data_IF_797486518756
#
_entry.id   IF_797486518756
#
_cell.length_a   1.000
_cell.length_b   1.000
_cell.length_c   1.000
_cell.angle_alpha   90.00
_cell.angle_beta   90.00
_cell.angle_gamma   90.00
#
_symmetry.space_group_name_H-M   'P 1'
#
loop_
_entity.id
_entity.type
_entity.pdbx_description
1 polymer ?
#
# COMPACT_ATOMS: atom_id res chain seq x y z
N UNK A 1 6.95 18.32 43.00
CA UNK A 1 6.81 19.63 42.01
C UNK A 1 7.70 20.43 42.06
N UNK A 2 8.69 20.68 42.33
CA UNK A 2 9.39 21.92 41.84
C UNK A 2 10.81 20.86 41.29
N UNK A 3 11.10 19.73 40.62
CA UNK A 3 11.66 19.52 39.20
C UNK A 3 11.30 19.08 37.97
N UNK A 4 9.68 19.38 38.31
CA UNK A 4 8.83 19.21 37.04
C UNK A 4 8.87 20.73 36.58
N UNK A 5 8.87 21.52 37.26
CA UNK A 5 8.90 22.97 37.16
C UNK A 5 10.17 23.38 36.47
N UNK A 6 10.85 22.72 36.92
CA UNK A 6 12.43 23.40 36.34
C UNK A 6 12.36 22.60 35.35
N UNK A 7 12.70 21.47 35.24
CA UNK A 7 12.36 20.97 33.72
C UNK A 7 11.41 21.60 32.11
N UNK A 8 10.58 22.03 33.23
CA UNK A 8 8.99 22.82 31.85
C UNK A 8 9.98 23.89 31.19
N UNK A 9 10.47 24.63 32.36
CA UNK A 9 11.00 26.01 32.24
C UNK A 9 12.69 25.82 31.57
N UNK A 10 13.09 24.41 31.51
CA UNK A 10 14.26 24.49 30.97
C UNK A 10 13.87 24.13 29.14
N UNK A 11 12.64 23.17 29.06
CA UNK A 11 12.38 23.10 27.80
C UNK A 11 12.23 24.40 27.29
N UNK A 12 11.25 24.85 27.84
CA UNK A 12 10.66 26.07 27.19
C UNK A 12 11.81 27.13 26.70
N UNK A 13 12.68 27.40 27.50
CA UNK A 13 14.09 27.84 27.01
C UNK A 13 14.43 27.38 25.68
N UNK A 14 14.41 26.29 25.65
CA UNK A 14 15.19 25.38 24.69
C UNK A 14 14.40 25.37 23.17
N UNK A 15 13.07 25.45 23.68
CA UNK A 15 12.46 25.53 22.19
C UNK A 15 12.68 27.09 21.87
N UNK A 16 12.65 28.13 22.19
CA UNK A 16 12.87 29.35 21.89
C UNK A 16 14.34 29.30 21.46
N UNK A 17 15.16 29.01 21.99
CA UNK A 17 16.35 29.03 21.00
C UNK A 17 16.82 28.00 20.03
N UNK A 18 15.91 27.33 19.90
CA UNK A 18 16.15 26.14 18.43
C UNK A 18 16.53 27.05 17.28
N UNK A 19 15.86 28.34 17.08
CA UNK A 19 15.96 28.78 15.82
C UNK A 19 17.10 29.31 15.56
N UNK A 20 17.86 29.48 16.57
CA UNK A 20 19.10 30.57 16.65
C UNK A 20 20.39 29.70 16.84
N UNK A 21 20.08 28.69 17.01
CA UNK A 21 21.30 27.60 16.99
C UNK A 21 22.17 27.50 15.72
N UNK A 22 23.76 28.11 15.42
CA UNK A 22 24.40 27.99 14.26
C UNK A 22 25.11 26.10 14.25
N UNK A 23 25.46 25.96 12.86
CA UNK A 23 25.65 24.92 12.47
C UNK A 23 26.74 24.87 11.69
N UNK A 24 28.00 25.01 12.52
CA UNK A 24 29.06 24.86 11.13
C UNK A 24 28.54 23.78 10.54
N UNK A 25 30.04 24.14 8.95
CA UNK A 25 30.37 22.96 7.65
C UNK A 25 30.73 21.95 8.38
N UNK A 26 31.78 21.81 9.26
CA UNK A 26 32.16 20.29 9.94
C UNK A 26 31.11 19.71 10.52
N UNK A 27 30.44 20.28 11.19
CA UNK A 27 29.12 19.20 11.59
C UNK A 27 28.48 18.91 10.87
N UNK A 28 28.34 19.35 9.65
CA UNK A 28 27.45 18.66 8.43
C UNK A 28 27.84 17.83 7.63
N UNK A 29 29.55 18.11 7.60
CA UNK A 29 30.22 16.87 7.11
C UNK A 29 30.24 15.93 7.70
N UNK A 30 30.50 15.82 9.21
CA UNK A 30 30.45 14.71 10.09
C UNK A 30 29.31 13.72 9.83
N UNK A 31 28.17 14.87 9.93
CA UNK A 31 26.87 13.46 9.88
C UNK A 31 26.72 13.40 8.48
N UNK A 32 27.05 13.41 7.58
CA UNK A 32 26.93 12.93 6.24
C UNK A 32 28.19 11.66 6.08
N UNK A 33 28.97 11.88 6.38
CA UNK A 33 29.94 11.33 6.34
C UNK A 33 29.57 9.67 7.31
N UNK A 34 29.23 9.83 8.56
CA UNK A 34 28.53 8.64 9.38
C UNK A 34 27.12 8.24 8.91
N UNK A 35 26.28 8.79 8.33
CA UNK A 35 25.18 8.51 7.66
C UNK A 35 25.45 7.50 6.30
N UNK A 36 27.01 8.06 5.54
CA UNK A 36 26.97 6.95 4.52
C UNK A 36 27.45 5.73 5.21
N UNK A 37 28.48 5.57 6.27
CA UNK A 37 29.05 4.47 7.19
C UNK A 37 27.65 3.31 7.35
N UNK A 38 26.71 4.26 7.93
CA UNK A 38 25.48 3.68 8.90
C UNK A 38 24.60 3.12 7.83
N UNK A 39 25.31 3.35 5.93
CA UNK A 39 24.60 2.44 4.90
C UNK A 39 22.85 3.14 5.26
N UNK A 40 22.84 4.07 5.65
CA UNK A 40 21.75 4.79 5.65
C UNK A 40 20.99 5.64 4.44
N UNK A 41 19.93 5.33 3.39
CA UNK A 41 19.90 5.85 1.82
C UNK A 41 19.25 7.52 2.39
N UNK A 42 19.73 8.11 1.22
CA UNK A 42 19.06 9.42 0.90
C UNK A 42 19.52 10.82 2.54
N UNK A 43 19.48 11.83 1.91
CA UNK A 43 19.89 12.84 2.59
C UNK A 43 18.47 12.95 3.71
N UNK A 44 17.85 11.86 3.71
CA UNK A 44 16.75 12.03 5.41
C UNK A 44 17.65 11.85 7.06
N UNK A 45 18.55 11.12 6.85
CA UNK A 45 19.29 10.47 7.62
C UNK A 45 20.04 12.28 8.46
N UNK A 46 20.56 12.83 7.38
CA UNK A 46 21.29 13.68 7.79
C UNK A 46 20.61 15.09 8.38
N UNK A 47 19.50 15.06 8.03
CA UNK A 47 18.59 16.60 7.99
C UNK A 47 17.73 15.62 9.51
N UNK A 48 17.89 14.70 10.13
CA UNK A 48 16.80 14.28 11.38
C UNK A 48 18.42 14.85 12.27
N UNK A 49 19.22 13.88 11.76
CA UNK A 49 20.58 13.92 12.72
C UNK A 49 20.59 15.31 13.21
N UNK A 50 21.09 16.43 12.40
CA UNK A 50 21.12 17.68 12.54
C UNK A 50 20.19 18.37 13.76
N UNK A 51 18.67 18.27 13.36
CA UNK A 51 17.75 18.94 13.76
C UNK A 51 17.77 18.11 15.63
N UNK A 52 18.23 16.76 15.88
CA UNK A 52 18.07 16.26 17.02
C UNK A 52 19.28 17.35 17.79
N UNK A 53 20.18 17.08 17.19
CA UNK A 53 22.13 17.54 17.47
C UNK A 53 21.56 19.10 18.21
N UNK A 54 20.88 20.41 16.83
CA UNK A 54 20.66 21.39 17.38
C UNK A 54 19.28 21.10 18.86
N UNK A 55 18.39 20.33 18.66
CA UNK A 55 17.40 20.17 20.07
C UNK A 55 18.38 19.83 20.89
N UNK A 56 19.98 18.96 21.18
CA UNK A 56 20.05 18.77 22.09
C UNK A 56 20.66 19.70 22.97
N UNK A 57 21.25 20.53 21.34
CA UNK A 57 22.49 21.91 22.05
C UNK A 57 21.55 22.66 22.95
N UNK A 58 20.56 23.20 22.12
CA UNK A 58 19.50 24.07 23.01
C UNK A 58 19.08 23.32 24.31
N UNK A 59 19.11 21.99 24.75
CA UNK A 59 18.20 21.89 26.00
C UNK A 59 19.21 22.19 27.01
N UNK A 60 20.79 22.08 26.58
CA UNK A 60 21.61 22.32 27.16
C UNK A 60 22.32 23.71 27.52
N UNK A 61 21.27 25.13 26.72
CA UNK A 61 22.04 25.99 26.84
C UNK A 61 22.88 26.60 25.76
N UNK A 62 23.43 26.01 24.85
CA UNK A 62 24.35 25.78 23.98
C UNK A 62 24.04 26.45 22.59
N UNK A 63 24.37 27.90 22.18
CA UNK A 63 24.31 28.38 20.47
C UNK A 63 25.08 27.73 19.38
N UNK A 64 25.62 27.06 19.94
CA UNK A 64 26.71 25.89 18.67
C UNK A 64 26.65 24.50 18.99
N UNK A 65 26.64 23.73 17.88
CA UNK A 65 26.19 22.03 17.72
C UNK A 65 27.91 21.85 18.62
N UNK A 66 28.25 21.05 19.11
CA UNK A 66 29.59 20.20 18.99
C UNK A 66 29.37 18.75 18.69
N UNK A 67 30.18 17.84 18.59
CA UNK A 67 30.48 16.51 18.44
C UNK A 67 29.67 15.98 19.49
N UNK A 68 29.87 16.41 21.03
CA UNK A 68 28.77 15.53 22.07
C UNK A 68 26.96 15.24 21.66
N UNK A 69 26.69 16.26 21.21
CA UNK A 69 25.46 16.55 20.54
C UNK A 69 25.07 15.66 19.26
N UNK A 70 26.29 15.95 18.73
CA UNK A 70 26.04 14.66 17.56
C UNK A 70 26.04 12.77 18.20
N UNK A 71 27.31 13.07 19.09
CA UNK A 71 26.77 11.49 19.73
C UNK A 71 25.79 10.98 20.28
N UNK A 72 25.59 12.35 21.18
CA UNK A 72 24.00 11.74 22.07
C UNK A 72 23.12 11.34 21.22
N UNK A 73 22.94 11.96 20.09
CA UNK A 73 21.41 11.38 19.21
C UNK A 73 21.57 10.32 17.96
N UNK A 74 22.96 9.94 18.10
CA UNK A 74 23.30 9.28 16.58
C UNK A 74 22.75 7.63 16.35
N UNK A 75 22.67 7.31 17.73
CA UNK A 75 21.98 5.95 18.02
C UNK A 75 20.17 6.12 17.71
N UNK A 76 19.57 7.08 18.43
CA UNK A 76 18.37 7.27 18.06
C UNK A 76 17.70 7.99 16.76
N UNK A 77 18.85 8.59 16.28
CA UNK A 77 18.54 8.79 15.00
C UNK A 77 18.81 7.26 13.59
N UNK A 78 19.72 6.62 13.88
CA UNK A 78 20.27 5.80 13.19
C UNK A 78 19.36 4.40 13.34
N UNK A 79 18.97 3.96 14.54
CA UNK A 79 18.60 2.57 15.11
C UNK A 79 17.38 2.21 14.16
N UNK A 80 16.60 2.89 13.73
CA UNK A 80 15.60 2.61 12.54
C UNK A 80 15.68 2.83 10.76
N UNK A 81 17.00 3.24 11.05
CA UNK A 81 17.14 3.32 9.45
C UNK A 81 18.44 2.70 9.05
N UNK A 82 19.43 2.16 9.69
CA UNK A 82 20.43 0.96 9.53
C UNK A 82 19.98 -0.07 8.78
N UNK A 83 20.16 -0.13 7.67
CA UNK A 83 19.97 -1.40 6.66
C UNK A 83 19.99 -2.49 7.69
N UNK A 84 19.85 -3.58 8.08
CA UNK A 84 20.30 -4.47 7.86
C UNK A 84 21.60 -5.17 6.88
N UNK A 85 22.61 -5.57 7.15
CA UNK A 85 23.52 -6.38 6.45
C UNK A 85 22.19 -7.65 5.69
N UNK A 86 22.50 -7.68 4.38
CA UNK A 86 21.90 -8.99 3.88
C UNK A 86 21.74 -10.21 4.70
N UNK A 87 20.80 -10.78 5.72
CA UNK A 87 21.28 -12.00 5.94
C UNK A 87 21.46 -13.21 4.68
N UNK A 88 22.56 -13.78 4.88
CA UNK A 88 22.72 -15.03 4.08
C UNK A 88 21.98 -15.80 3.95
N UNK A 89 21.16 -15.85 2.62
CA UNK A 89 20.25 -17.15 2.14
C UNK A 89 20.13 -18.32 3.27
N UNK A 90 19.62 -18.01 4.33
CA UNK A 90 19.12 -19.12 5.27
C UNK A 90 19.17 -20.55 4.04
N UNK A 91 20.05 -21.79 4.59
CA UNK A 91 20.14 -23.10 3.73
C UNK A 91 18.89 -23.41 3.62
N UNK A 92 18.17 -24.18 2.58
CA UNK A 92 16.50 -24.96 2.59
C UNK A 92 17.09 -25.74 3.83
N UNK A 93 15.89 -25.60 4.54
CA UNK A 93 15.46 -26.65 5.52
C UNK A 93 15.53 -27.91 5.04
N UNK A 94 15.99 -28.75 5.13
CA UNK A 94 16.34 -30.31 4.69
C UNK A 94 15.49 -30.97 5.85
N UNK A 95 13.90 -31.18 5.99
CA UNK A 95 13.70 -31.58 6.66
C UNK A 95 12.78 -32.39 5.63
N UNK A 96 13.30 -33.50 5.03
CA UNK A 96 12.93 -35.26 4.53
C UNK A 96 12.55 -36.13 5.35
N UNK A 97 11.09 -36.10 5.51
CA UNK A 97 10.55 -37.46 6.06
C UNK A 97 11.54 -38.40 5.36
N UNK A 98 11.91 -39.88 6.46
CA UNK A 98 12.71 -41.12 5.64
C UNK A 98 11.73 -41.67 4.91
N UNK A 99 12.15 -42.15 4.19
CA UNK A 99 11.31 -43.07 3.07
C UNK A 99 10.77 -44.25 3.51
N UNK A 100 9.36 -44.83 3.41
CA UNK A 100 8.96 -46.07 3.33
C UNK A 100 10.08 -47.02 3.01
N UNK A 101 9.69 -48.39 3.80
CA UNK A 101 10.78 -49.35 3.61
C UNK A 101 9.89 -49.92 2.33
N UNK A 102 10.43 -50.66 1.44
CA UNK A 102 10.11 -51.19 0.62
C UNK A 102 10.29 -52.53 0.47
N UNK A 103 9.68 -53.69 0.45
CA UNK A 103 9.72 -54.92 0.05
C UNK A 103 10.56 -55.33 -0.71
N UNK A 104 11.40 -56.05 -1.34
CA UNK A 104 11.98 -56.70 -2.44
C UNK A 104 10.79 -57.55 -3.71
N UNK A 105 10.69 -57.09 -4.71
CA UNK A 105 9.94 -58.24 -5.45
C UNK A 105 10.26 -58.22 -6.56
N UNK A 106 10.86 -59.55 -7.40
CA UNK A 106 11.06 -59.86 -8.50
C UNK A 106 10.54 -59.52 -10.16
N UNK A 107 11.64 -59.20 -10.40
CA UNK A 107 11.33 -59.00 -11.98
C UNK A 107 10.70 -60.52 -13.09
N UNK A 108 10.50 -60.04 -14.39
CA UNK A 108 9.62 -59.73 -15.00
C UNK A 108 8.48 -60.01 -15.32
N UNK A 109 7.29 -59.19 -15.79
CA UNK A 109 6.62 -59.99 -16.84
C UNK A 109 6.00 -58.12 -17.47
N UNK A 110 6.39 -58.55 -19.08
CA UNK A 110 5.50 -57.50 -19.87
C UNK A 110 4.13 -57.10 -19.95
N UNK A 111 3.69 -55.95 -20.12
CA UNK A 111 2.48 -55.96 -21.05
C UNK A 111 2.20 -54.90 -21.04
N UNK A 112 1.40 -53.97 -22.10
CA UNK A 112 1.53 -52.35 -22.63
C UNK A 112 0.04 -51.51 -21.77
N UNK A 113 -0.08 -50.51 -22.32
CA UNK A 113 -0.64 -49.63 -22.78
C UNK A 113 -1.42 -48.29 -21.40
N UNK A 114 -1.61 -46.85 -21.16
CA UNK A 114 -2.64 -46.68 -22.09
C UNK A 114 -3.59 -46.14 -20.22
N UNK A 115 -2.55 -45.29 -19.57
CA UNK A 115 -3.72 -43.84 -19.11
C UNK A 115 -3.36 -42.41 -18.82
N UNK A 116 -3.22 -41.88 -19.60
CA UNK A 116 -2.73 -40.30 -19.67
C UNK A 116 -3.17 -39.66 -18.61
N UNK A 117 -2.97 -39.49 -17.22
CA UNK A 117 -2.91 -38.87 -15.78
C UNK A 117 -3.45 -37.57 -16.05
N UNK A 118 -4.36 -37.13 -16.19
CA UNK A 118 -5.03 -35.93 -16.26
C UNK A 118 -4.70 -34.84 -14.80
N UNK A 119 -3.46 -34.03 -14.56
CA UNK A 119 -3.95 -33.11 -13.87
C UNK A 119 -2.78 -32.45 -12.93
N UNK A 120 -1.74 -32.19 -12.72
CA UNK A 120 -0.90 -31.13 -11.81
C UNK A 120 -0.04 -30.70 -12.55
N UNK A 121 0.08 -29.70 -13.23
CA UNK A 121 1.24 -28.60 -14.04
C UNK A 121 1.88 -28.07 -12.76
N UNK A 122 3.45 -28.11 -12.73
CA UNK A 122 4.13 -27.12 -12.07
C UNK A 122 3.38 -25.36 -12.18
N UNK A 123 3.57 -24.32 -11.19
CA UNK A 123 2.91 -23.40 -11.68
C UNK A 123 4.47 -22.45 -12.54
N UNK A 124 3.84 -22.37 -14.01
CA UNK A 124 5.03 -21.72 -14.54
C UNK A 124 4.82 -19.83 -14.58
N UNK A 125 5.51 -19.99 -14.35
CA UNK A 125 6.39 -18.62 -14.71
C UNK A 125 6.12 -17.00 -16.19
N UNK A 126 5.09 -16.60 -15.46
CA UNK A 126 5.24 -15.55 -16.93
C UNK A 126 5.12 -13.96 -16.82
N UNK A 127 6.08 -13.28 -18.09
CA UNK A 127 6.82 -11.92 -17.82
C UNK A 127 5.32 -11.22 -17.89
N UNK A 128 5.14 -9.89 -17.20
CA UNK A 128 4.60 -8.76 -17.16
C UNK A 128 4.05 -8.43 -18.61
N UNK A 129 2.71 -8.19 -18.89
CA UNK A 129 2.37 -7.82 -20.73
C UNK A 129 2.62 -6.22 -20.56
N UNK A 130 2.26 -5.53 -21.67
CA UNK A 130 2.34 -4.22 -22.10
C UNK A 130 1.31 -3.40 -21.30
N UNK A 131 1.77 -2.20 -20.57
CA UNK A 131 0.65 -1.48 -19.47
C UNK A 131 -0.59 -0.91 -20.54
N UNK A 132 -1.45 -1.70 -19.53
CA UNK A 132 -2.63 -1.01 -19.77
C UNK A 132 -3.83 0.17 -18.52
N UNK A 133 -4.04 1.45 -19.37
CA UNK A 133 -5.60 1.89 -18.42
C UNK A 133 -6.98 1.81 -18.76
N UNK A 134 -7.54 1.86 -17.23
CA UNK A 134 -8.81 1.30 -17.02
C UNK A 134 -9.83 2.58 -16.44
N UNK A 135 -10.53 3.27 -16.84
CA UNK A 135 -11.27 4.56 -15.89
C UNK A 135 -12.03 3.88 -15.51
N UNK A 136 -12.38 3.08 -14.24
CA UNK A 136 -13.80 2.56 -14.03
C UNK A 136 -14.42 4.49 -14.11
N UNK A 137 -15.64 4.45 -13.85
CA UNK A 137 -16.45 5.63 -14.05
C UNK A 137 -17.08 6.32 -12.55
N UNK A 138 -16.52 7.04 -11.69
CA UNK A 138 -16.77 6.89 -10.57
C UNK A 138 -18.35 6.78 -10.34
N UNK A 139 -18.92 5.97 -9.55
CA UNK A 139 -20.43 5.91 -9.38
C UNK A 139 -20.82 7.67 -8.45
N UNK A 140 -22.38 7.54 -9.09
CA UNK A 140 -22.57 8.92 -8.59
C UNK A 140 -23.19 8.71 -7.50
N UNK A 141 -22.45 8.32 -6.13
CA UNK A 141 -22.94 8.11 -4.94
C UNK A 141 -23.62 9.88 -4.02
N UNK A 142 -24.78 10.19 -4.75
CA UNK A 142 -24.88 11.38 -3.91
C UNK A 142 -26.05 10.81 -2.99
N UNK A 143 -26.05 10.00 -2.69
CA UNK A 143 -27.01 9.51 -1.55
C UNK A 143 -26.80 8.98 -0.91
N UNK A 144 -25.35 9.22 -0.05
CA UNK A 144 -25.12 8.40 1.30
C UNK A 144 -23.96 9.53 2.03
N UNK A 145 -24.08 10.69 1.71
CA UNK A 145 -23.16 11.48 2.40
C UNK A 145 -24.33 12.54 3.56
N UNK A 146 -25.25 11.94 3.58
CA UNK A 146 -26.49 13.05 4.20
C UNK A 146 -26.40 12.63 5.62
N UNK A 147 -26.13 11.51 6.28
CA UNK A 147 -26.69 11.53 7.61
C UNK A 147 -25.36 10.79 9.07
N UNK A 148 -24.05 10.70 8.65
CA UNK A 148 -23.37 10.17 9.83
C UNK A 148 -22.24 11.50 9.59
N UNK A 149 -22.77 13.21 9.88
CA UNK A 149 -22.05 13.91 10.68
C UNK A 149 -21.58 14.20 12.13
N UNK A 150 -21.69 13.24 12.93
CA UNK A 150 -21.10 13.58 13.85
C UNK A 150 -20.19 12.34 14.51
N UNK A 151 -18.99 12.69 15.19
CA UNK A 151 -17.98 11.99 15.63
C UNK A 151 -16.76 11.09 15.03
N UNK A 152 -15.94 11.93 14.52
CA UNK A 152 -15.00 11.19 14.23
C UNK A 152 -13.34 12.27 14.68
N UNK A 153 -13.23 12.34 15.71
CA UNK A 153 -12.19 13.08 16.43
C UNK A 153 -11.01 12.42 16.55
N UNK A 154 -10.07 13.21 16.30
CA UNK A 154 -8.63 11.76 16.36
C UNK A 154 -8.13 10.70 15.60
N UNK A 155 -8.29 10.83 14.57
CA UNK A 155 -6.91 9.97 14.09
C UNK A 155 -5.70 11.10 13.77
N UNK A 156 -4.40 10.64 14.68
CA UNK A 156 -3.27 10.90 14.53
C UNK A 156 -2.86 10.30 13.57
N UNK A 157 -1.44 11.05 12.96
CA UNK A 157 -0.74 11.18 11.73
C UNK A 157 -0.75 10.31 10.70
N UNK A 158 -1.19 10.94 9.79
CA UNK A 158 -1.09 11.17 8.59
C UNK A 158 -0.16 11.95 7.93
N UNK A 159 1.34 12.17 8.15
CA UNK A 159 2.39 13.16 7.87
C UNK A 159 2.69 13.12 6.63
N UNK A 160 1.46 13.60 5.67
CA UNK A 160 1.63 13.68 4.10
C UNK A 160 1.40 14.86 3.81
N UNK A 161 2.81 15.43 3.27
CA UNK A 161 2.88 16.87 2.56
C UNK A 161 2.21 16.79 1.52
N UNK A 162 1.25 16.86 1.59
CA UNK A 162 -0.13 16.81 -0.18
C UNK A 162 0.41 17.98 -0.43
N UNK A 163 0.39 18.43 -1.07
CA UNK A 163 1.01 19.35 -1.74
C UNK A 163 -0.63 20.16 -1.41
N UNK A 164 -1.07 21.03 -0.38
CA UNK A 164 -1.74 21.76 0.02
C UNK A 164 -2.91 22.40 -0.44
N UNK A 165 -3.67 21.76 -1.20
CA UNK A 165 -4.95 22.74 -1.82
C UNK A 165 -4.83 24.39 -1.15
N UNK A 166 -4.40 25.45 -2.10
CA UNK A 166 -4.85 26.79 -1.41
C UNK A 166 -6.26 27.18 -1.16
N UNK A 167 -7.34 26.35 -1.19
CA UNK A 167 -8.73 26.71 -0.84
C UNK A 167 -8.76 26.32 0.74
N UNK A 168 -8.56 27.60 1.16
CA UNK A 168 -8.98 27.32 3.04
C UNK A 168 -10.75 27.04 3.16
N UNK A 169 -10.44 26.23 3.78
CA UNK A 169 -12.41 26.16 4.25
C UNK A 169 -12.81 26.99 5.41
N UNK A 170 -14.02 27.10 4.80
CA UNK A 170 -14.93 27.75 5.96
C UNK A 170 -14.83 27.51 7.15
N UNK A 171 -14.38 26.67 7.97
CA UNK A 171 -14.27 26.04 9.07
C UNK A 171 -12.78 26.84 10.07
N UNK A 172 -13.45 27.66 10.98
CA UNK A 172 -12.31 28.55 11.61
C UNK A 172 -11.41 27.22 12.24
N UNK A 173 -9.83 27.55 12.72
CA UNK A 173 -9.40 26.13 13.63
C UNK A 173 -9.51 27.33 14.57
N UNK A 174 -10.11 27.15 15.69
CA UNK A 174 -9.98 28.01 16.67
C UNK A 174 -8.48 27.65 17.57
N UNK A 175 -8.30 26.93 17.25
CA UNK A 175 -6.82 26.35 18.25
C UNK A 175 -5.93 26.96 18.11
N UNK A 176 -5.31 27.05 16.07
CA UNK A 176 -4.06 28.02 15.78
C UNK A 176 -4.99 29.77 15.38
N UNK A 177 -5.94 29.70 16.17
CA UNK A 177 -6.96 31.30 15.30
C UNK A 177 -6.23 31.82 16.79
N UNK A 178 -6.72 30.84 18.37
CA UNK A 178 -6.32 31.59 19.65
C UNK A 178 -5.09 31.77 19.81
N UNK A 179 -4.11 30.60 19.34
CA UNK A 179 -3.11 31.00 19.41
C UNK A 179 -1.69 32.04 18.78
N UNK A 180 -2.26 32.19 17.45
CA UNK A 180 -2.22 33.21 17.07
C UNK A 180 -2.38 34.84 17.51
N UNK A 181 -3.73 34.84 17.64
CA UNK A 181 -4.29 36.03 18.40
C UNK A 181 -3.72 36.16 19.82
N UNK A 182 -3.01 35.20 20.82
CA UNK A 182 -2.76 35.31 21.96
C UNK A 182 -1.12 35.81 22.02
N UNK A 183 -0.50 35.08 20.88
CA UNK A 183 0.94 35.47 20.60
C UNK A 183 1.37 36.96 19.67
N UNK A 184 0.09 37.19 18.49
CA UNK A 184 0.13 38.12 17.76
C UNK A 184 -0.65 39.58 18.68
N UNK A 185 -1.30 39.70 19.27
CA UNK A 185 -2.43 41.14 19.91
C UNK A 185 -2.22 40.82 21.17
N UNK A 186 -2.18 41.90 22.07
CA UNK A 186 -1.72 42.19 23.18
C UNK A 186 -3.52 42.36 23.53
N UNK A 187 -4.52 42.45 23.04
CA UNK A 187 -5.84 42.55 23.26
C UNK A 187 -6.63 41.45 23.06
N UNK A 188 -5.77 39.91 23.31
CA UNK A 188 -6.65 38.79 23.08
C UNK A 188 -7.34 38.42 22.12
N UNK A 189 -7.37 39.44 21.05
CA UNK A 189 -8.24 38.76 20.34
C UNK A 189 -8.04 38.05 19.15
N UNK A 190 -8.83 36.90 18.76
CA UNK A 190 -8.55 35.72 18.12
C UNK A 190 -7.97 35.90 16.74
N UNK A 191 -6.87 35.90 15.86
CA UNK A 191 -6.79 36.05 14.91
C UNK A 191 -7.54 35.02 13.55
N UNK A 192 -8.69 35.31 12.92
CA UNK A 192 -9.24 34.27 12.76
C UNK A 192 -8.51 33.25 11.21
N UNK A 193 -7.84 31.99 11.70
CA UNK A 193 -7.45 31.35 10.85
C UNK A 193 -8.22 29.94 10.51
N UNK A 194 -8.36 29.72 9.58
CA UNK A 194 -9.16 28.81 8.80
C UNK A 194 -8.14 27.39 8.84
N UNK A 195 -9.38 26.22 8.71
CA UNK A 195 -8.53 25.07 8.28
C UNK A 195 -8.28 25.14 6.63
N UNK A 196 -7.04 24.07 6.53
CA UNK A 196 -7.46 23.69 5.18
C UNK A 196 -8.35 23.02 4.76
N UNK A 197 -8.94 23.20 3.30
CA UNK A 197 -9.99 22.22 2.66
C UNK A 197 -9.34 20.75 2.81
N UNK A 198 -9.58 19.43 3.42
CA UNK A 198 -9.27 18.33 3.40
C UNK A 198 -9.45 18.19 1.41
N UNK A 199 -8.39 17.56 1.20
CA UNK A 199 -8.40 17.23 0.07
C UNK A 199 -9.27 16.30 -0.32
N UNK A 200 -9.77 15.76 -1.66
CA UNK A 200 -11.08 15.09 -2.14
C UNK A 200 -10.53 13.46 -1.05
N UNK A 201 -11.49 13.00 -0.60
CA UNK A 201 -11.97 12.15 -0.23
C UNK A 201 -10.45 10.40 -0.88
N UNK A 202 -10.29 9.67 0.33
CA UNK A 202 -9.27 9.06 -0.53
C UNK A 202 -8.87 8.09 -1.07
N UNK A 203 -9.08 7.77 -2.21
CA UNK A 203 -8.96 6.67 -3.18
C UNK A 203 -8.18 5.32 -2.77
N UNK A 204 -9.05 4.20 -2.28
CA UNK A 204 -8.26 2.95 -2.14
C UNK A 204 -8.46 2.12 -3.46
N UNK A 205 -7.41 1.35 -4.26
CA UNK A 205 -7.40 0.73 -5.24
C UNK A 205 -7.65 -0.74 -4.97
N UNK A 206 -8.60 -1.72 -4.78
CA UNK A 206 -8.77 -3.09 -4.55
C UNK A 206 -8.68 -3.85 -5.30
N UNK A 207 -7.40 -4.56 -5.99
CA UNK A 207 -7.15 -5.25 -7.26
C UNK A 207 -7.48 -6.74 -6.88
N UNK A 208 -8.04 -7.31 -7.09
CA UNK A 208 -8.34 -9.13 -7.39
C UNK A 208 -7.85 -9.89 -8.89
N UNK A 209 -6.85 -10.51 -8.65
CA UNK A 209 -6.42 -10.81 -9.95
C UNK A 209 -6.83 -12.49 -9.64
N UNK A 210 -6.49 -12.89 -11.07
CA UNK A 210 -6.91 -14.36 -11.15
C UNK A 210 -5.37 -14.84 -11.64
N UNK A 211 -5.30 -16.29 -10.96
CA UNK A 211 -4.03 -16.28 -10.98
C UNK A 211 -4.33 -18.10 -10.98
N UNK A 212 -5.70 -18.66 -11.63
CA UNK A 212 -5.82 -19.45 -12.13
C UNK A 212 -4.62 -20.40 -13.46
N UNK A 213 -4.80 -21.72 -13.20
CA UNK A 213 -4.15 -22.15 -14.69
C UNK A 213 -4.56 -21.90 -16.35
N UNK A 214 -5.65 -21.72 -15.67
CA UNK A 214 -7.02 -21.62 -17.45
C UNK A 214 -5.95 -19.93 -17.91
N UNK A 215 -5.39 -19.54 -17.20
CA UNK A 215 -4.75 -18.13 -18.05
C UNK A 215 -3.41 -18.11 -18.16
N UNK A 216 -2.81 -19.63 -17.92
CA UNK A 216 -1.42 -19.52 -18.81
C UNK A 216 -1.82 -20.07 -19.96
N UNK A 217 -2.83 -21.11 -20.42
CA UNK A 217 -2.65 -21.62 -21.78
C UNK A 217 -2.79 -20.23 -22.79
N UNK A 218 -2.24 -18.63 -22.72
CA UNK A 218 -2.74 -17.75 -23.63
C UNK A 218 -1.73 -16.57 -23.02
N UNK A 219 -2.05 -15.42 -23.89
CA UNK A 219 -1.70 -14.29 -23.40
C UNK A 219 -2.22 -13.41 -22.41
N UNK A 220 -3.36 -14.07 -22.08
CA UNK A 220 -4.16 -13.62 -20.98
C UNK A 220 -3.38 -13.01 -19.30
N UNK A 221 -2.73 -14.02 -18.64
CA UNK A 221 -2.39 -13.78 -17.92
C UNK A 221 -0.93 -12.28 -17.80
N UNK A 222 -0.54 -12.79 -19.27
CA UNK A 222 0.46 -11.64 -19.38
C UNK A 222 -0.41 -10.20 -19.11
N UNK A 223 -1.52 -10.38 -20.28
CA UNK A 223 -1.96 -8.93 -20.30
C UNK A 223 -3.17 -8.33 -18.81
N UNK A 224 -3.18 -10.04 -18.01
CA UNK A 224 -3.83 -9.34 -16.89
C UNK A 224 -2.63 -8.68 -15.36
N UNK A 225 -1.62 -9.09 -16.02
CA UNK A 225 -0.28 -8.57 -15.18
C UNK A 225 -0.08 -7.39 -15.37
N UNK A 226 -0.39 -6.96 -17.04
CA UNK A 226 0.10 -5.18 -17.35
C UNK A 226 -0.83 -4.79 -17.32
N UNK A 227 -2.45 -5.09 -16.95
CA UNK A 227 -2.81 -4.00 -16.24
C UNK A 227 -3.40 -3.54 -15.13
N UNK A 228 -2.89 -4.57 -14.24
CA UNK A 228 -2.35 -4.43 -12.80
C UNK A 228 -1.59 -3.41 -13.17
N UNK A 229 -0.17 -3.78 -13.50
CA UNK A 229 1.14 -2.72 -13.66
C UNK A 229 0.56 -1.40 -14.19
N UNK A 230 -0.56 -1.23 -15.13
CA UNK A 230 -0.94 0.02 -15.51
C UNK A 230 -1.97 0.50 -14.52
N UNK A 231 -2.63 -0.09 -13.85
CA UNK A 231 -3.47 0.28 -12.69
C UNK A 231 -2.92 0.98 -11.55
N UNK A 232 -1.69 0.03 -11.29
CA UNK A 232 -0.87 0.69 -10.10
C UNK A 232 0.25 2.10 -10.30
N UNK A 233 0.82 1.90 -11.60
CA UNK A 233 1.36 3.29 -11.92
C UNK A 233 0.10 4.55 -12.70
N UNK A 234 -0.94 4.31 -12.19
CA UNK A 234 -1.57 5.16 -12.12
C UNK A 234 -2.05 5.83 -10.74
N UNK A 235 -2.31 4.77 -10.22
CA UNK A 235 -2.53 5.07 -8.64
C UNK A 235 -1.49 5.54 -8.00
N UNK A 236 0.01 5.13 -8.60
CA UNK A 236 1.37 5.89 -7.55
C UNK A 236 1.22 6.98 -8.28
N UNK A 237 0.95 7.73 -9.55
CA UNK A 237 0.74 9.05 -9.73
C UNK A 237 -0.10 10.06 -8.87
N UNK A 238 -1.15 9.55 -9.21
CA UNK A 238 -2.55 9.72 -8.23
C UNK A 238 -2.27 10.02 -6.78
N UNK A 239 -0.55 9.15 -6.00
CA UNK A 239 -0.53 9.03 -4.51
C UNK A 239 -1.93 8.51 -3.92
N UNK A 240 -2.49 7.41 -4.09
CA UNK A 240 -3.52 6.42 -3.88
C UNK A 240 -3.36 5.26 -3.33
N UNK A 241 -4.22 5.06 -2.93
CA UNK A 241 -3.69 3.69 -1.88
C UNK A 241 -4.11 2.08 -2.68
N UNK A 242 -3.30 1.31 -2.69
CA UNK A 242 -3.79 0.19 -3.20
C UNK A 242 -3.41 -1.64 -2.60
N UNK A 243 -4.56 -2.32 -2.85
CA UNK A 243 -4.21 -3.88 -2.16
C UNK A 243 -4.12 -4.46 -4.00
N UNK A 244 -3.50 -5.79 -3.37
CA UNK A 244 -3.59 -6.42 -4.73
C UNK A 244 -3.71 -7.92 -3.89
N UNK A 245 -4.81 -8.50 -4.27
CA UNK A 245 -5.19 -10.18 -3.74
C UNK A 245 -5.14 -10.82 -5.03
N UNK A 246 -3.81 -11.64 -4.79
CA UNK A 246 -4.33 -12.86 -5.88
C UNK A 246 -5.04 -13.87 -5.62
N UNK A 247 -5.56 -14.70 -6.72
CA UNK A 247 -6.60 -16.05 -6.26
C UNK A 247 -6.24 -17.20 -7.31
N UNK A 248 -5.90 -18.30 -7.01
CA UNK A 248 -5.68 -19.62 -7.54
C UNK A 248 -4.75 -20.53 -6.95
N UNK A 249 -4.67 -21.73 -7.13
CA UNK A 249 -4.35 -22.63 -6.59
C UNK A 249 -4.92 -23.40 -5.33
N UNK A 250 -6.32 -23.06 -5.44
CA UNK A 250 -7.78 -22.80 -4.19
C UNK A 250 -7.26 -21.91 -3.21
N UNK A 251 -6.37 -21.10 -3.11
CA UNK A 251 -5.98 -20.00 -1.89
C UNK A 251 -6.27 -18.60 -2.36
N UNK A 252 -6.26 -17.92 -1.92
CA UNK A 252 -6.62 -15.89 -2.02
C UNK A 252 -5.11 -15.87 -1.31
N UNK A 253 -4.34 -14.95 -1.85
CA UNK A 253 -2.99 -14.66 -1.57
C UNK A 253 -2.80 -13.04 -1.33
N UNK A 254 -2.60 -12.15 -0.19
CA UNK A 254 -2.53 -10.57 -0.10
C UNK A 254 -0.72 -10.60 -1.03
N UNK A 255 -1.20 -10.26 -2.78
CA UNK A 255 0.00 -10.28 -3.23
C UNK A 255 1.06 -9.01 -3.09
N UNK A 256 0.06 -7.69 -2.92
CA UNK A 256 0.49 -6.48 -2.00
C UNK A 256 -0.35 -5.92 -0.92
N UNK A 257 0.06 -6.02 0.19
CA UNK A 257 -0.24 -5.19 0.91
C UNK A 257 -0.87 -3.94 1.55
N UNK A 258 -1.29 -3.25 1.95
CA UNK A 258 -2.71 -2.14 1.87
C UNK A 258 -1.51 -1.03 1.88
N UNK A 259 -1.06 -0.21 0.84
CA UNK A 259 -0.12 0.77 1.08
C UNK A 259 -0.14 1.76 -0.23
N UNK A 260 0.91 2.18 -0.28
CA UNK A 260 0.59 3.89 -1.12
C UNK A 260 0.96 2.45 -2.65
N UNK A 261 0.04 3.03 -3.52
CA UNK A 261 0.86 2.11 -4.87
C UNK A 261 2.17 2.35 -5.64
N UNK A 262 2.79 1.16 -5.66
CA UNK A 262 4.43 0.91 -5.66
C UNK A 262 4.33 1.72 -7.25
N UNK A 263 5.72 1.86 -7.75
CA UNK A 263 6.01 2.76 -8.51
C UNK A 263 6.53 1.81 -9.56
N UNK A 264 7.14 0.54 -9.16
CA UNK A 264 7.44 -0.52 -10.16
C UNK A 264 6.72 -1.84 -9.44
N UNK A 265 4.91 -2.31 -10.17
CA UNK A 265 4.72 -3.70 -9.93
C UNK A 265 5.22 -5.13 -10.36
N UNK A 266 5.68 -4.53 -11.80
CA UNK A 266 5.85 -5.83 -12.60
C UNK A 266 6.87 -6.69 -12.38
N UNK A 267 8.25 -6.45 -11.18
CA UNK A 267 8.71 -7.38 -10.26
C UNK A 267 7.94 -8.42 -9.58
N UNK A 268 6.65 -7.85 -8.80
CA UNK A 268 6.16 -8.90 -7.70
C UNK A 268 4.90 -9.19 -8.80
N UNK A 269 4.64 -8.84 -9.94
CA UNK A 269 3.89 -9.88 -11.08
C UNK A 269 4.44 -10.97 -11.56
N UNK A 270 5.63 -10.67 -12.14
CA UNK A 270 6.53 -12.04 -12.75
C UNK A 270 6.63 -13.09 -11.68
N UNK A 271 6.77 -12.97 -10.46
CA UNK A 271 6.84 -13.90 -9.27
C UNK A 271 5.83 -14.96 -8.94
N UNK A 272 4.24 -14.11 -9.72
CA UNK A 272 3.31 -14.72 -9.80
C UNK A 272 3.49 -16.52 -10.46
N UNK A 273 3.55 -17.38 -10.16
CA UNK A 273 2.71 -18.24 -10.85
C UNK A 273 1.39 -18.62 -10.85
N UNK A 274 1.13 -19.20 -12.10
CA UNK A 274 -0.38 -19.30 -11.91
C UNK A 274 -0.79 -21.03 -11.85
N UNK A 275 -1.91 -21.43 -10.72
CA UNK A 275 -2.11 -22.87 -10.66
C UNK A 275 -3.42 -23.08 -10.88
N UNK A 276 -3.77 -24.74 -10.41
CA UNK A 276 -5.38 -25.00 -10.63
C UNK A 276 -6.13 -24.37 -9.35
N UNK A 277 -7.95 -24.56 -10.28
CA UNK A 277 -8.52 -24.17 -8.74
C UNK A 277 -9.03 -22.50 -8.59
N UNK A 278 -9.97 -21.61 -8.89
CA UNK A 278 -10.00 -20.56 -8.85
C UNK A 278 -11.06 -20.10 -7.70
N UNK A 279 -10.57 -20.03 -6.53
CA UNK A 279 -11.55 -19.43 -5.20
C UNK A 279 -12.14 -18.27 -5.60
N UNK A 280 -12.90 -17.49 -6.23
CA UNK A 280 -13.07 -16.49 -6.17
C UNK A 280 -14.21 -15.94 -5.57
N UNK A 281 -15.47 -16.93 -5.19
CA UNK A 281 -16.07 -16.79 -3.96
C UNK A 281 -15.59 -16.46 -2.62
N UNK A 282 -14.11 -16.73 -2.49
CA UNK A 282 -13.37 -16.52 -0.85
C UNK A 282 -12.58 -14.78 -1.19
N UNK A 283 -12.40 -15.31 -2.46
CA UNK A 283 -11.70 -13.83 -2.78
C UNK A 283 -12.27 -12.11 -2.96
N UNK A 284 -13.29 -12.64 -3.17
CA UNK A 284 -15.00 -11.57 -2.72
C UNK A 284 -15.01 -11.31 -1.54
N UNK A 285 -15.55 -12.16 -0.86
CA UNK A 285 -15.61 -12.51 0.79
C UNK A 285 -14.52 -11.85 1.36
N UNK A 286 -13.52 -12.01 1.26
CA UNK A 286 -11.89 -11.32 1.45
C UNK A 286 -12.45 -9.66 1.35
N UNK A 287 -12.44 -9.55 -0.01
CA UNK A 287 -12.66 -7.67 -0.46
C UNK A 287 -14.10 -7.24 0.39
N UNK A 288 -14.79 -7.77 0.45
CA UNK A 288 -16.05 -7.41 0.88
C UNK A 288 -15.80 -7.24 2.50
N UNK A 289 -14.86 -7.91 3.17
CA UNK A 289 -15.07 -8.16 4.55
C UNK A 289 -13.69 -7.25 4.44
N UNK A 290 -12.65 -6.86 3.82
CA UNK A 290 -11.66 -6.00 3.75
C UNK A 290 -12.50 -4.86 3.45
N UNK A 291 -13.11 -3.98 2.44
CA UNK A 291 -13.38 -2.86 2.20
C UNK A 291 -14.66 -2.32 3.69
N UNK A 292 -15.33 -3.35 3.97
CA UNK A 292 -16.23 -3.42 5.42
C UNK A 292 -15.42 -2.25 6.19
N UNK A 293 -14.60 -3.29 6.96
CA UNK A 293 -13.51 -2.93 8.10
C UNK A 293 -12.67 -1.63 7.79
N UNK A 294 -12.30 -1.02 5.92
CA UNK A 294 -11.77 -0.11 5.55
C UNK A 294 -12.54 1.32 5.73
N UNK A 295 -14.32 0.77 5.65
CA UNK A 295 -14.80 2.05 5.85
C UNK A 295 -15.45 1.85 7.42
N UNK A 296 -15.33 1.27 8.04
CA UNK A 296 -15.52 1.31 9.42
C UNK A 296 -14.28 2.42 10.10
N UNK A 297 -13.25 2.36 9.83
CA UNK A 297 -11.95 2.96 9.79
C UNK A 297 -12.14 4.50 9.49
N UNK A 298 -12.76 4.72 8.22
CA UNK A 298 -12.61 5.53 7.37
C UNK A 298 -13.74 5.80 6.43
N UNK A 299 -14.82 6.03 6.80
CA UNK A 299 -15.67 6.69 6.15
C UNK A 299 -16.34 7.46 4.92
N UNK A 300 -14.73 8.28 4.55
CA UNK A 300 -15.19 9.19 3.51
C UNK A 300 -14.04 8.10 2.60
N UNK A 301 -13.31 6.69 2.59
CA UNK A 301 -12.70 6.17 1.81
C UNK A 301 -13.62 6.25 0.43
N UNK A 302 -12.93 6.13 -0.96
CA UNK A 302 -13.66 5.89 -1.89
C UNK A 302 -12.89 4.52 -2.24
N UNK A 303 -14.16 3.84 -2.14
CA UNK A 303 -13.34 1.92 -3.03
C UNK A 303 -13.51 1.57 -4.18
N UNK A 304 -12.14 1.65 -5.16
CA UNK A 304 -12.51 0.70 -6.45
C UNK A 304 -11.89 -0.18 -6.67
N UNK A 305 -13.46 -1.70 -7.12
CA UNK A 305 -12.39 -2.75 -6.85
C UNK A 305 -12.87 -3.00 -8.56
N UNK A 306 -11.24 -3.47 -8.60
CA UNK A 306 -11.02 -4.32 -9.94
C UNK A 306 -10.93 -5.63 -9.67
N UNK A 307 -11.82 -6.66 -10.75
CA UNK A 307 -11.83 -8.12 -10.98
C UNK A 307 -11.24 -8.75 -12.08
N UNK A 308 -10.53 -8.98 -12.04
CA UNK A 308 -9.53 -9.32 -13.46
C UNK A 308 -9.60 -11.14 -13.50
N UNK A 309 -10.53 -11.24 -13.92
CA UNK A 309 -10.42 -12.98 -14.08
C UNK A 309 -11.05 -13.23 -15.83
N UNK A 310 -10.58 -14.32 -16.44
CA UNK A 310 -10.72 -15.07 -17.47
C UNK A 310 -12.61 -15.24 -17.39
N UNK A 311 -13.57 -15.37 -16.21
CA UNK A 311 -15.06 -15.71 -16.13
C UNK A 311 -15.31 -17.42 -16.33
N UNK A 312 -14.41 -18.05 -16.00
CA UNK A 312 -14.83 -19.67 -16.18
C UNK A 312 -14.96 -20.21 -14.62
N UNK A 313 -15.27 -19.40 -13.91
CA UNK A 313 -15.46 -20.13 -12.63
C UNK A 313 -17.19 -20.09 -12.72
N UNK A 314 -17.63 -21.66 -12.13
CA UNK A 314 -19.02 -22.10 -11.66
C UNK A 314 -19.59 -22.25 -10.30
N UNK A 315 -18.73 -21.02 -9.41
CA UNK A 315 -19.10 -21.01 -8.02
C UNK A 315 -20.46 -20.11 -8.08
N UNK A 316 -21.43 -20.34 -7.20
CA UNK A 316 -22.40 -19.43 -6.72
C UNK A 316 -22.06 -18.46 -5.85
N UNK A 317 -21.89 -17.00 -6.26
CA UNK A 317 -21.74 -15.57 -6.04
C UNK A 317 -23.02 -14.91 -5.09
N UNK A 318 -24.03 -15.52 -5.48
CA UNK A 318 -25.55 -14.44 -5.04
C UNK A 318 -25.28 -13.96 -3.73
N UNK A 319 -25.55 -12.66 -3.47
CA UNK A 319 -25.62 -12.49 -2.18
C UNK A 319 -24.23 -11.22 -1.89
N UNK A 320 -23.24 -11.79 -2.81
CA UNK A 320 -21.73 -10.71 -2.17
C UNK A 320 -22.28 -9.17 -2.99
N UNK A 321 -21.33 -8.54 -2.03
CA UNK A 321 -21.76 -7.22 -2.92
C UNK A 321 -20.04 -6.17 -1.86
N UNK A 322 -19.49 -5.86 -3.02
CA UNK A 322 -18.39 -5.70 -3.01
C UNK A 322 -18.72 -3.91 -2.59
N UNK A 323 -17.83 -3.05 -1.63
CA UNK A 323 -17.99 -1.81 -1.24
C UNK A 323 -17.60 -0.88 -2.12
N UNK A 324 -17.92 0.15 -2.64
CA UNK A 324 -17.84 1.77 -3.62
C UNK A 324 -18.12 0.57 -5.14
N UNK A 325 -17.17 1.58 -5.76
CA UNK A 325 -17.45 0.90 -7.39
C UNK A 325 -16.71 -0.40 -7.94
N UNK A 326 -17.28 -0.83 -8.20
CA UNK A 326 -16.46 -2.68 -9.02
C UNK A 326 -16.48 -2.67 -10.41
N UNK A 327 -15.87 -2.59 -11.01
CA UNK A 327 -15.37 -2.88 -12.11
C UNK A 327 -14.62 -4.49 -12.60
N UNK A 328 -15.12 -5.28 -13.56
CA UNK A 328 -14.94 -7.03 -13.76
C UNK A 328 -14.34 -6.36 -15.55
N UNK A 329 -12.89 -7.23 -15.38
CA UNK A 329 -12.16 -6.76 -16.54
C UNK A 329 -12.04 -8.53 -17.13
N UNK A 330 -12.72 -8.92 -17.87
CA UNK A 330 -12.53 -10.29 -18.61
C UNK A 330 -12.01 -10.44 -19.52
N UNK A 331 -10.63 -11.19 -19.13
CA UNK A 331 -9.19 -11.38 -19.91
C UNK A 331 -9.55 -12.92 -20.74
N UNK A 332 -10.73 -12.96 -20.99
CA UNK A 332 -10.84 -14.26 -21.72
C UNK A 332 -10.89 -13.67 -23.21
N UNK A 333 -10.08 -14.41 -24.00
CA UNK A 333 -9.82 -13.56 -25.84
C UNK A 333 -10.65 -15.18 -26.40
N UNK A 334 -11.58 -15.98 -26.38
CA UNK A 334 -11.76 -16.90 -27.64
C UNK A 334 -12.67 -16.30 -28.22
N UNK A 335 -13.07 -16.65 -29.23
CA UNK A 335 -13.80 -16.46 -30.81
C UNK A 335 -15.31 -16.74 -30.03
N UNK A 336 -15.29 -17.24 -29.73
CA UNK A 336 -16.81 -17.91 -29.12
C UNK A 336 -17.04 -17.34 -27.74
N UNK A 337 -17.40 -16.11 -27.32
CA UNK A 337 -17.52 -15.88 -25.89
C UNK A 337 -19.11 -16.71 -25.16
N UNK A 338 -18.67 -17.35 -23.92
CA UNK A 338 -19.89 -18.06 -22.99
C UNK A 338 -20.23 -17.23 -22.09
N UNK A 339 -20.31 -15.65 -22.41
CA UNK A 339 -21.09 -14.72 -21.73
C UNK A 339 -20.86 -14.78 -19.86
N UNK A 340 -20.24 -15.28 -19.40
CA UNK A 340 -20.00 -16.02 -18.11
C UNK A 340 -19.09 -14.62 -17.12
N UNK A 341 -18.55 -13.90 -17.77
CA UNK A 341 -17.94 -12.65 -17.57
C UNK A 341 -19.16 -11.36 -17.14
N UNK A 342 -19.73 -11.18 -17.92
CA UNK A 342 -20.96 -10.01 -18.07
C UNK A 342 -21.68 -10.79 -17.26
N UNK A 343 -22.14 -12.12 -16.97
CA UNK A 343 -23.03 -12.72 -15.72
C UNK A 343 -22.39 -12.14 -14.17
N UNK A 344 -21.44 -12.53 -14.31
CA UNK A 344 -20.46 -12.45 -12.91
C UNK A 344 -20.72 -10.49 -12.82
N UNK A 345 -19.98 -9.91 -13.96
CA UNK A 345 -20.36 -8.72 -13.41
C UNK A 345 -21.95 -7.85 -12.90
N UNK A 346 -23.11 -8.66 -13.42
CA UNK A 346 -24.09 -8.29 -13.55
C UNK A 346 -24.83 -8.93 -11.89
N UNK A 347 -23.99 -9.93 -11.50
CA UNK A 347 -24.45 -10.28 -10.24
C UNK A 347 -23.75 -9.39 -9.11
N UNK A 348 -22.82 -9.21 -9.27
CA UNK A 348 -21.99 -8.16 -8.40
C UNK A 348 -22.55 -6.54 -8.65
N UNK A 349 -23.75 -6.38 -9.37
CA UNK A 349 -23.32 -5.09 -9.61
C UNK A 349 -22.19 -3.97 -10.00
N UNK A 350 -21.27 -4.93 -10.99
CA UNK A 350 -20.17 -4.19 -11.57
C UNK A 350 -20.20 -4.16 -12.47
N UNK A 351 -19.57 -2.62 -13.26
CA UNK A 351 -19.14 -2.31 -14.34
C UNK A 351 -18.82 -3.84 -15.59
N UNK A 352 -18.73 -3.46 -16.59
CA UNK A 352 -18.08 -4.84 -17.40
C UNK A 352 -17.10 -4.33 -18.74
N UNK A 353 -15.91 -4.42 -18.70
CA UNK A 353 -14.94 -4.68 -19.74
C UNK A 353 -14.03 -5.15 -20.00
N UNK A 354 -13.98 -5.42 -21.31
CA UNK A 354 -13.04 -6.95 -21.89
C UNK A 354 -11.79 -6.15 -22.19
N UNK A 355 -11.14 -7.05 -21.90
CA UNK A 355 -9.38 -6.01 -21.82
C UNK A 355 -9.08 -5.79 -23.30
N UNK A 356 -9.50 -6.23 -24.18
CA UNK A 356 -9.78 -5.50 -25.83
C UNK A 356 -9.85 -3.84 -25.83
N UNK A 357 -11.30 -3.41 -24.89
CA UNK A 357 -11.57 -2.26 -24.57
C UNK A 357 -10.40 -1.35 -23.41
N UNK A 358 -9.90 -1.82 -22.69
CA UNK A 358 -9.02 -1.50 -21.52
C UNK A 358 -7.77 -1.05 -22.77
N UNK A 359 -7.31 0.38 -23.20
CA UNK A 359 -6.61 1.20 -23.90
C UNK A 359 -5.02 1.09 -22.96
N UNK A 360 -4.38 0.78 -24.24
CA UNK A 360 -2.74 0.46 -24.06
C UNK A 360 -2.36 2.14 -23.49
N UNK A 361 -1.66 2.07 -22.51
CA UNK A 361 -0.96 3.31 -22.14
C UNK A 361 0.28 3.36 -22.78
N UNK A 362 0.38 3.98 -23.96
CA UNK A 362 1.67 4.31 -24.60
C UNK A 362 2.61 4.90 -24.00
#
# INVERSE_FOLDING_TARGET
MPQQDLLRAQIHTAQSMLNSISVADEQRLDIAERCVEANVDGVRGDLVWLRAASAHAALHGRQSINSQDLDAVEELVLMHRRQQAPQPPTPPNTNTPPPPFQRPQEAPSSSQSGASDWGQMQPQMQATGTKRSVHAKPADDKATASRLGLIASQGKQCHGKGRATRNWSQRINWFTSLVAGAIANQDGKPELRFRRQRGGDPTMHLVLLDTSASTLQGQSQSQAKGLVAGLAQQAYVARQAMVLLGFGNDKVEELYALGRAPKAMAPLLNSIGAGGGTPLKQALQQAQAFGQRLLRRNPSTRIVNYIITDGRVQQDIHGLHLPGTSLLVDTEQAQVKRGRGQHIANLLGADYLTLSQAQQLG
#
